data_IF_169468774446
#
_entry.id   IF_169468774446
#
_cell.length_a   1.000
_cell.length_b   1.000
_cell.length_c   1.000
_cell.angle_alpha   90.00
_cell.angle_beta   90.00
_cell.angle_gamma   90.00
#
_symmetry.space_group_name_H-M   'P 1'
#
loop_
_entity.id
_entity.type
_entity.pdbx_description
1 polymer ?
#
# COMPACT_ATOMS: atom_id res chain seq x y z
N UNK A 1 -23.95 16.57 -16.84
CA UNK A 1 -24.11 17.96 -16.15
C UNK A 1 -22.32 18.59 -15.54
N UNK A 2 -22.40 19.85 -15.93
CA UNK A 2 -20.89 20.58 -15.22
C UNK A 2 -20.83 20.32 -13.52
N UNK A 3 -21.85 20.01 -12.71
CA UNK A 3 -22.75 20.23 -11.40
C UNK A 3 -21.16 18.37 -11.19
N UNK A 4 -22.21 17.63 -11.95
CA UNK A 4 -21.60 16.07 -11.40
C UNK A 4 -20.27 15.46 -11.62
N UNK A 5 -19.51 16.57 -13.15
CA UNK A 5 -17.97 16.81 -13.11
C UNK A 5 -17.49 17.35 -12.25
N UNK A 6 -17.84 18.38 -11.88
CA UNK A 6 -17.33 19.26 -10.50
C UNK A 6 -16.65 18.40 -9.33
N UNK A 7 -17.85 17.89 -9.00
CA UNK A 7 -17.98 16.50 -7.62
C UNK A 7 -17.32 15.84 -7.93
N UNK A 8 -17.33 14.78 -9.05
CA UNK A 8 -16.28 14.23 -9.30
C UNK A 8 -15.04 14.63 -8.95
N UNK A 9 -14.33 15.28 -9.60
CA UNK A 9 -12.88 15.93 -10.10
C UNK A 9 -12.48 16.30 -8.14
N UNK A 10 -13.27 16.82 -7.62
CA UNK A 10 -13.12 17.12 -5.98
C UNK A 10 -12.95 15.76 -5.45
N UNK A 11 -13.39 14.73 -5.85
CA UNK A 11 -13.92 13.38 -4.56
C UNK A 11 -12.35 13.17 -5.40
N UNK A 12 -11.96 13.06 -6.16
CA UNK A 12 -10.71 12.29 -7.19
C UNK A 12 -9.43 13.32 -6.48
N UNK A 13 -9.58 14.24 -6.35
CA UNK A 13 -8.41 15.05 -5.58
C UNK A 13 -8.33 14.60 -4.06
N UNK A 14 -9.31 15.13 -3.27
CA UNK A 14 -9.44 13.82 -1.76
C UNK A 14 -8.94 13.04 -1.88
N UNK A 15 -9.16 11.90 -2.53
CA UNK A 15 -8.72 10.34 -2.11
C UNK A 15 -6.55 10.78 -2.82
N UNK A 16 -6.61 11.54 -3.25
CA UNK A 16 -5.31 11.66 -3.81
C UNK A 16 -4.65 12.15 -2.96
N UNK A 17 -5.03 13.57 -2.37
CA UNK A 17 -4.36 13.89 -1.10
C UNK A 17 -4.74 13.35 -0.11
N UNK A 18 -5.30 12.49 0.08
CA UNK A 18 -5.67 11.79 1.79
C UNK A 18 -4.17 10.41 1.66
N UNK A 19 -4.30 9.77 0.10
CA UNK A 19 -3.69 8.95 0.30
C UNK A 19 -1.50 9.44 0.84
N UNK A 20 -1.51 10.70 -0.30
CA UNK A 20 -0.61 11.61 0.10
C UNK A 20 -0.25 11.77 1.21
N UNK A 21 -1.30 12.30 2.15
CA UNK A 21 -1.41 11.93 3.73
C UNK A 21 -0.87 10.86 4.45
N UNK A 22 -1.16 9.93 4.10
CA UNK A 22 -0.46 8.38 4.46
C UNK A 22 0.62 8.23 3.76
N UNK A 23 1.02 8.76 3.01
CA UNK A 23 2.35 8.35 2.77
C UNK A 23 3.44 9.22 3.57
N UNK A 24 2.98 10.61 4.11
CA UNK A 24 3.89 11.76 4.84
C UNK A 24 3.81 10.88 6.31
N UNK A 25 2.52 10.16 6.70
CA UNK A 25 2.69 10.10 8.01
C UNK A 25 3.66 8.36 7.91
N UNK A 26 3.76 7.79 6.68
CA UNK A 26 4.56 6.42 6.72
C UNK A 26 5.93 6.82 7.49
N UNK A 27 6.48 7.85 6.71
CA UNK A 27 7.95 8.50 6.29
C UNK A 27 8.29 8.36 7.87
N UNK A 28 7.14 9.60 8.35
CA UNK A 28 7.38 9.83 10.10
C UNK A 28 7.48 9.35 10.77
N UNK A 29 6.72 7.78 10.41
CA UNK A 29 6.44 6.72 11.49
C UNK A 29 7.83 5.66 11.52
N UNK A 30 8.59 5.95 10.24
CA UNK A 30 9.37 4.95 9.67
C UNK A 30 11.11 5.14 9.73
N UNK A 31 10.87 6.07 10.90
CA UNK A 31 12.58 6.93 10.53
C UNK A 31 13.40 6.19 11.28
N UNK A 32 12.78 5.29 12.10
CA UNK A 32 13.52 4.89 12.89
C UNK A 32 13.80 3.05 13.21
N UNK A 33 12.95 2.48 11.59
CA UNK A 33 13.34 1.26 12.07
C UNK A 33 14.83 0.37 11.53
N UNK A 34 15.26 -0.21 12.52
CA UNK A 34 16.24 -0.95 13.03
C UNK A 34 15.85 -2.83 12.51
N UNK A 35 16.69 -3.04 11.51
CA UNK A 35 16.21 -4.32 11.31
C UNK A 35 17.32 -4.93 10.16
N UNK A 36 17.95 -6.14 10.29
CA UNK A 36 18.68 -7.23 10.03
C UNK A 36 18.70 -7.38 8.44
N UNK A 37 17.61 -7.42 7.80
CA UNK A 37 17.11 -7.95 5.94
C UNK A 37 16.49 -7.07 5.23
N UNK A 38 16.16 -7.07 3.93
CA UNK A 38 15.54 -6.21 3.36
C UNK A 38 13.88 -6.43 3.63
N UNK A 39 14.02 -8.17 3.83
CA UNK A 39 12.44 -8.66 3.71
C UNK A 39 12.29 -8.30 5.02
N UNK A 40 12.17 -7.99 6.39
CA UNK A 40 12.08 -7.84 7.25
C UNK A 40 11.77 -6.08 7.31
N UNK A 41 12.59 -5.35 6.78
CA UNK A 41 12.55 -4.08 6.82
C UNK A 41 10.71 -3.81 5.62
N UNK A 42 11.15 -4.28 4.82
CA UNK A 42 9.60 -4.50 4.18
C UNK A 42 8.70 -4.36 4.79
N UNK A 43 8.88 -6.04 5.20
CA UNK A 43 7.56 -6.56 6.43
C UNK A 43 7.24 -5.33 7.30
N UNK A 44 7.86 -4.72 7.37
CA UNK A 44 8.01 -4.08 8.95
C UNK A 44 7.04 -2.09 8.30
N UNK A 45 7.67 -1.98 7.09
CA UNK A 45 7.03 -0.85 6.39
C UNK A 45 5.69 -0.93 5.94
N UNK A 46 5.21 -2.09 5.65
CA UNK A 46 4.02 -2.64 5.02
C UNK A 46 2.97 -2.54 6.32
N UNK A 47 3.52 -3.60 7.10
CA UNK A 47 2.80 -3.18 8.16
C UNK A 47 2.50 -1.73 8.85
N UNK A 48 3.66 -0.98 8.98
CA UNK A 48 3.00 0.33 9.15
C UNK A 48 2.12 1.34 8.71
N UNK A 49 2.20 0.84 7.37
CA UNK A 49 1.38 1.48 6.35
C UNK A 49 -0.18 1.07 6.50
N UNK A 50 -0.24 -0.15 6.86
CA UNK A 50 -1.89 -0.84 7.06
C UNK A 50 -2.06 -0.52 8.33
N UNK A 51 -0.91 -0.20 9.87
CA UNK A 51 -1.45 0.52 10.74
C UNK A 51 -1.86 1.78 10.82
N UNK A 52 -1.49 2.31 9.82
CA UNK A 52 -1.72 4.08 9.50
C UNK A 52 -3.26 3.59 9.12
N UNK A 53 -3.61 2.78 7.98
CA UNK A 53 -4.86 2.54 7.64
C UNK A 53 -6.06 2.23 8.76
N UNK A 54 -5.40 1.40 9.35
CA UNK A 54 -6.29 1.11 10.46
C UNK A 54 -6.69 1.99 11.60
N UNK A 55 -6.00 2.79 11.99
CA UNK A 55 -6.00 3.82 12.84
C UNK A 55 -7.34 4.64 12.25
N UNK A 56 -7.46 4.93 11.12
CA UNK A 56 -8.64 5.46 10.53
C UNK A 56 -9.96 4.74 9.45
N UNK A 57 -9.89 3.03 9.95
CA UNK A 57 -10.51 2.03 9.58
C UNK A 57 -11.66 1.66 9.16
N UNK A 58 -12.58 2.90 9.71
CA UNK A 58 -14.15 3.07 9.40
C UNK A 58 -14.03 3.80 8.11
N UNK A 59 -13.12 4.90 7.95
CA UNK A 59 -13.43 6.13 6.87
C UNK A 59 -12.52 5.52 5.99
N UNK A 60 -11.87 4.65 5.89
CA UNK A 60 -10.88 4.01 4.82
C UNK A 60 -11.59 2.60 4.14
N UNK A 61 -12.67 2.12 5.10
CA UNK A 61 -13.35 1.21 4.20
C UNK A 61 -14.71 1.61 3.93
N UNK A 62 -14.91 2.53 3.86
CA UNK A 62 -16.04 3.19 3.11
C UNK A 62 -15.42 3.68 2.06
N UNK A 63 -14.37 4.05 1.77
CA UNK A 63 -13.60 4.59 0.40
C UNK A 63 -13.13 3.50 -0.22
N UNK A 64 -12.64 2.70 0.26
CA UNK A 64 -12.40 1.03 0.14
C UNK A 64 -13.28 0.73 -0.87
N UNK A 65 -14.68 0.66 -0.13
CA UNK A 65 -16.26 -0.32 -0.64
C UNK A 65 -16.51 0.79 -2.02
N UNK A 66 -16.52 1.91 -1.70
CA UNK A 66 -17.22 2.75 -2.78
C UNK A 66 -15.81 2.49 -3.96
N UNK A 67 -14.20 2.58 -3.83
CA UNK A 67 -13.45 2.66 -5.01
C UNK A 67 -13.58 0.64 -5.72
N UNK A 68 -13.63 -0.06 -4.94
CA UNK A 68 -13.62 -1.18 -5.62
C UNK A 68 -14.70 -1.73 -6.11
N UNK A 69 -15.71 -0.91 -6.53
CA UNK A 69 -16.76 -0.66 -7.96
C UNK A 69 -16.77 -0.16 -8.60
N UNK A 70 -15.20 0.32 -9.05
CA UNK A 70 -15.42 1.97 -9.21
C UNK A 70 -14.17 1.91 -10.79
N UNK A 71 -13.83 0.80 -11.19
CA UNK A 71 -12.74 0.45 -12.31
C UNK A 71 -11.89 1.75 -12.71
N UNK A 72 -12.85 2.83 -13.03
CA UNK A 72 -12.18 4.02 -13.97
C UNK A 72 -11.51 4.98 -12.74
N UNK A 73 -12.06 5.20 -11.65
CA UNK A 73 -11.76 5.90 -9.99
C UNK A 73 -10.52 4.89 -9.66
N UNK A 74 -10.27 3.61 -9.86
CA UNK A 74 -8.90 2.92 -9.77
C UNK A 74 -8.18 3.41 -10.33
N UNK A 75 -8.14 3.13 -11.41
CA UNK A 75 -7.00 3.46 -12.71
C UNK A 75 -6.72 5.03 -12.23
N UNK A 76 -7.66 5.18 -12.40
CA UNK A 76 -7.14 7.43 -11.60
C UNK A 76 -5.89 6.93 -10.32
N UNK A 77 -6.19 6.58 -9.72
CA UNK A 77 -5.46 6.54 -8.27
C UNK A 77 -4.26 5.75 -8.49
N UNK A 78 -4.33 4.65 -9.47
CA UNK A 78 -3.28 3.97 -9.84
C UNK A 78 -1.77 4.74 -9.55
N UNK A 79 -1.40 5.76 -10.18
CA UNK A 79 -0.21 6.75 -10.44
C UNK A 79 -0.13 6.82 -9.16
N UNK A 80 -1.02 7.34 -7.81
CA UNK A 80 -0.87 7.55 -6.77
C UNK A 80 -0.38 6.28 -6.02
N UNK A 81 -0.91 5.42 -5.99
CA UNK A 81 -0.70 4.04 -5.47
C UNK A 81 0.87 3.49 -5.72
N UNK A 82 1.39 3.47 -7.20
CA UNK A 82 2.71 3.34 -7.42
C UNK A 82 3.30 4.27 -7.02
N UNK A 83 2.83 5.74 -6.93
CA UNK A 83 3.93 6.87 -5.32
C UNK A 83 3.98 5.90 -4.44
N UNK A 84 3.17 5.26 -4.02
CA UNK A 84 3.39 5.19 -2.51
C UNK A 84 4.03 3.89 -2.31
N UNK A 85 4.14 2.74 -3.46
CA UNK A 85 4.79 1.71 -3.12
C UNK A 85 5.96 2.27 -3.37
N UNK A 86 6.74 2.48 -4.63
CA UNK A 86 7.63 3.32 -4.56
C UNK A 86 8.62 3.58 -3.00
N UNK A 87 7.79 4.59 -2.81
CA UNK A 87 7.82 5.54 -1.12
C UNK A 87 8.08 3.57 -0.06
N UNK A 88 7.62 2.73 -0.28
CA UNK A 88 7.40 1.76 0.57
C UNK A 88 8.95 1.27 0.22
N UNK A 89 9.05 1.01 -0.97
CA UNK A 89 10.51 0.06 -1.56
C UNK A 89 11.46 1.23 -0.86
N UNK A 90 11.46 2.42 -1.45
CA UNK A 90 12.66 3.34 -0.70
C UNK A 90 13.06 3.31 1.04
N UNK A 91 12.04 3.14 1.29
CA UNK A 91 12.14 3.01 3.06
C UNK A 91 12.31 1.59 3.69
N UNK A 92 11.90 0.70 2.69
CA UNK A 92 12.28 -0.35 3.08
C UNK A 92 14.24 -1.01 2.61
N UNK A 93 14.61 0.36 1.87
CA UNK A 93 16.30 0.32 1.34
C UNK A 93 16.29 -0.90 0.37
N UNK A 94 15.00 -1.24 -0.75
CA UNK A 94 15.19 -1.74 -1.67
C UNK A 94 15.58 -1.23 -2.80
N UNK A 95 16.20 -1.31 -3.90
CA UNK A 95 16.38 -0.34 -4.95
C UNK A 95 15.17 -0.29 -6.08
N UNK A 96 14.83 0.69 -6.58
CA UNK A 96 14.04 0.75 -7.88
C UNK A 96 13.62 1.37 -8.97
N UNK A 97 15.68 1.41 -8.99
CA UNK A 97 15.90 1.48 -10.34
C UNK A 97 16.36 0.43 -11.19
N UNK A 98 16.24 0.96 -12.84
CA UNK A 98 16.27 -0.15 -13.75
C UNK A 98 14.78 -1.01 -13.97
N UNK A 99 15.09 -2.31 -14.92
CA UNK A 99 13.92 -3.42 -14.97
C UNK A 99 13.79 -3.67 -13.61
N UNK A 100 14.87 -4.19 -12.99
CA UNK A 100 14.81 -5.18 -11.61
C UNK A 100 14.09 -4.08 -10.87
N UNK A 101 14.23 -2.77 -10.65
CA UNK A 101 13.49 -2.39 -9.86
C UNK A 101 11.98 -2.06 -10.14
N UNK A 102 11.86 -2.02 -11.59
CA UNK A 102 10.12 -1.80 -12.27
C UNK A 102 9.56 -3.21 -11.84
N UNK A 103 10.28 -4.09 -12.08
CA UNK A 103 9.62 -5.31 -11.38
C UNK A 103 8.89 -5.70 -10.02
N UNK A 104 10.15 -5.00 -9.17
CA UNK A 104 9.97 -5.02 -8.07
C UNK A 104 8.37 -4.02 -7.27
N UNK A 105 8.24 -3.14 -8.05
CA UNK A 105 7.19 -1.98 -7.76
C UNK A 105 6.20 -2.95 -8.30
N UNK A 106 6.11 -3.23 -9.42
CA UNK A 106 4.52 -4.04 -10.04
C UNK A 106 4.61 -5.20 -9.07
N UNK A 107 5.52 -6.21 -8.84
CA UNK A 107 5.28 -7.15 -7.53
C UNK A 107 4.31 -6.54 -6.26
N UNK A 108 5.09 -5.84 -5.42
CA UNK A 108 5.18 -5.21 -4.59
C UNK A 108 3.45 -4.18 -4.56
N UNK A 109 3.55 -3.64 -5.84
CA UNK A 109 2.07 -3.46 -6.23
C UNK A 109 1.21 -3.86 -5.79
N UNK A 110 0.91 -5.38 -6.39
CA UNK A 110 0.06 -6.30 -6.44
C UNK A 110 -0.17 -6.64 -4.99
N UNK A 111 1.12 -6.88 -4.38
CA UNK A 111 0.65 -7.59 -3.22
C UNK A 111 0.21 -6.64 -2.07
N UNK A 112 0.22 -5.10 -2.09
CA UNK A 112 -0.13 -4.25 -1.49
C UNK A 112 -1.67 -4.59 -1.97
N UNK A 113 -2.14 -4.83 -3.12
CA UNK A 113 -4.00 -4.49 -3.26
C UNK A 113 -4.32 -5.95 -2.67
N UNK A 114 -3.63 -6.77 -2.61
CA UNK A 114 -4.07 -7.74 -2.02
C UNK A 114 -4.14 -8.13 -0.71
N UNK A 115 -3.17 -7.24 -0.22
CA UNK A 115 -3.39 -6.81 1.64
C UNK A 115 -3.97 -5.76 1.61
N UNK A 116 -4.67 -5.37 1.24
CA UNK A 116 -5.73 -4.31 1.29
C UNK A 116 -6.84 -4.71 1.30
N UNK A 117 -7.34 -6.09 0.20
CA UNK A 117 -8.52 -6.30 0.76
C UNK A 117 -8.27 -7.96 1.52
N UNK A 118 -7.48 -8.67 1.97
CA UNK A 118 -7.09 -9.06 3.21
C UNK A 118 -7.14 -8.03 4.67
N UNK A 119 -7.06 -6.72 4.56
CA UNK A 119 -7.17 -6.36 6.03
C UNK A 119 -8.69 -6.01 6.31
N UNK A 120 -9.71 -5.35 4.85
CA UNK A 120 -10.63 -4.92 5.10
C UNK A 120 -11.51 -6.24 5.45
N UNK A 121 -10.78 -7.29 5.53
CA UNK A 121 -11.86 -8.63 6.12
C UNK A 121 -11.55 -8.88 7.73
N UNK A 122 -10.15 -8.54 7.98
CA UNK A 122 -9.70 -8.87 9.01
C UNK A 122 -9.94 -7.96 10.30
N UNK A 123 -10.84 -8.59 11.07
CA UNK A 123 -10.87 -7.80 12.71
C UNK A 123 -10.29 -7.95 13.54
N UNK A 124 -9.16 -8.79 13.55
CA UNK A 124 -8.16 -9.09 14.46
C UNK A 124 -7.82 -7.93 15.30
N UNK A 125 -7.82 -8.20 16.86
CA UNK A 125 -7.13 -6.68 17.08
C UNK A 125 -5.34 -6.58 16.38
N UNK A 126 -4.78 -7.38 16.04
CA UNK A 126 -3.62 -6.74 15.82
C UNK A 126 -3.40 -7.40 14.55
N UNK A 127 -4.10 -7.10 13.69
CA UNK A 127 -4.05 -7.46 12.17
C UNK A 127 -3.86 -8.78 11.95
N UNK A 128 -3.58 -9.85 12.91
CA UNK A 128 -2.92 -11.40 12.79
C UNK A 128 -3.34 -12.19 11.52
N UNK A 129 -4.53 -11.62 10.75
CA UNK A 129 -4.53 -12.51 9.46
C UNK A 129 -3.95 -11.83 8.40
N UNK A 130 -4.07 -10.57 8.34
CA UNK A 130 -2.73 -9.98 7.48
C UNK A 130 -1.56 -10.04 7.43
N UNK A 131 -0.85 -10.39 8.66
CA UNK A 131 0.64 -10.18 9.05
C UNK A 131 0.81 -11.60 8.68
N UNK A 132 -0.21 -12.15 8.81
CA UNK A 132 0.26 -13.74 8.20
C UNK A 132 0.65 -14.58 6.81
N UNK A 133 -0.57 -13.67 6.17
CA UNK A 133 -0.68 -13.17 4.57
C UNK A 133 0.65 -12.45 4.07
N UNK A 134 1.08 -11.57 4.87
CA UNK A 134 2.03 -10.85 4.60
C UNK A 134 3.56 -11.58 4.57
N UNK A 135 3.84 -12.01 5.51
CA UNK A 135 4.94 -13.02 5.86
C UNK A 135 5.06 -13.90 5.22
N UNK A 136 3.95 -15.06 4.74
CA UNK A 136 3.76 -15.51 3.89
C UNK A 136 4.33 -15.61 2.43
N UNK A 137 3.68 -14.55 1.93
CA UNK A 137 3.55 -13.81 0.50
C UNK A 137 5.78 -12.97 0.37
N UNK A 138 5.90 -12.49 1.08
CA UNK A 138 7.37 -12.36 1.47
C UNK A 138 8.22 -13.57 1.41
N UNK A 139 8.26 -14.47 2.23
CA UNK A 139 8.89 -15.42 1.82
C UNK A 139 8.99 -16.21 0.49
N UNK A 140 7.30 -16.20 -0.43
CA UNK A 140 7.53 -16.66 -1.30
C UNK A 140 8.51 -16.37 -2.29
N UNK A 141 7.93 -14.60 -2.59
CA UNK A 141 9.03 -13.67 -3.20
C UNK A 141 10.25 -13.54 -3.14
N UNK A 142 10.66 -13.58 -1.63
CA UNK A 142 12.17 -13.75 -1.65
C UNK A 142 12.94 -15.40 -1.96
N UNK A 143 11.61 -16.61 -1.62
CA UNK A 143 12.33 -17.51 -2.79
C UNK A 143 12.63 -17.49 -4.46
N UNK A 144 11.41 -16.96 -5.13
CA UNK A 144 11.40 -16.35 -6.35
C UNK A 144 12.80 -15.73 -6.44
N UNK A 145 13.24 -15.14 -5.84
CA UNK A 145 13.98 -13.76 -6.38
C UNK A 145 15.53 -14.45 -6.28
N UNK A 146 15.94 -15.39 -5.43
CA UNK A 146 16.60 -16.54 -5.57
C UNK A 146 17.14 -17.46 -6.87
N UNK A 147 15.80 -17.88 -7.53
CA UNK A 147 16.01 -18.56 -8.86
C UNK A 147 16.23 -17.60 -9.72
N UNK A 148 16.38 -16.26 -10.06
CA UNK A 148 16.46 -15.23 -11.04
C UNK A 148 17.52 -14.70 -10.70
#
# INVERSE_FOLDING_TARGET
SKGNKSISIKKNDYLINLNKYFDYLLRENTSSLETSSSKDMLFEVIMARLDILNLNRKSVLKLFNYIKFQPQLFLFLLPSLVESIILILTLAEVEVKGVKGAIKVKVTLVLYILLIFTWSNDNTPSLEKTMTILDKYLNQIDKLAKFV
#
